data_IF_363868103198
#
_entry.id   IF_363868103198
#
_cell.length_a   1.000
_cell.length_b   1.000
_cell.length_c   1.000
_cell.angle_alpha   90.00
_cell.angle_beta   90.00
_cell.angle_gamma   90.00
#
_symmetry.space_group_name_H-M   'P 1'
#
loop_
_entity.id
_entity.type
_entity.pdbx_description
1 polymer ?
#
# COMPACT_ATOMS: atom_id res chain seq x y z
N UNK A 1 -30.12 -6.40 12.61
CA UNK A 1 -30.24 -7.10 11.17
C UNK A 1 -28.53 -6.24 10.73
N UNK A 2 -27.75 -6.86 10.44
CA UNK A 2 -26.27 -5.87 9.80
C UNK A 2 -26.74 -6.21 8.83
N UNK A 3 -26.70 -5.03 6.93
CA UNK A 3 -26.60 -5.95 5.96
C UNK A 3 -25.09 -5.79 5.30
N UNK A 4 -25.10 -7.26 4.86
CA UNK A 4 -23.78 -7.56 4.14
C UNK A 4 -23.79 -7.10 3.11
N UNK A 5 -22.10 -6.79 3.42
CA UNK A 5 -21.40 -5.79 2.65
C UNK A 5 -20.54 -6.41 1.15
N UNK A 6 -22.20 -6.43 0.67
CA UNK A 6 -21.46 -7.52 -0.87
C UNK A 6 -22.01 -6.74 -2.08
N UNK A 7 -22.78 -5.48 -1.97
CA UNK A 7 -23.25 -5.23 -3.48
C UNK A 7 -22.14 -3.79 -4.51
N UNK A 8 -21.67 -4.93 -4.89
CA UNK A 8 -21.28 -4.77 -5.70
C UNK A 8 -22.29 -3.74 -7.18
N UNK A 9 -21.85 -2.48 -7.31
CA UNK A 9 -22.23 -1.18 -7.95
C UNK A 9 -22.63 -2.41 -9.39
N UNK A 10 -24.30 -3.46 -9.49
CA UNK A 10 -24.69 -3.11 -10.40
C UNK A 10 -25.02 -2.17 -11.89
N UNK A 11 -24.74 -2.12 -12.92
CA UNK A 11 -25.28 -1.74 -13.84
C UNK A 11 -26.58 -2.12 -14.04
N UNK A 12 -27.67 -1.11 -13.71
CA UNK A 12 -28.78 -1.10 -14.01
C UNK A 12 -29.40 -0.21 -15.02
N UNK A 13 -30.39 -0.54 -15.63
CA UNK A 13 -30.76 0.64 -16.74
C UNK A 13 -30.94 2.39 -16.62
N UNK A 14 -31.64 2.43 -15.65
CA UNK A 14 -31.21 3.93 -15.17
C UNK A 14 -30.07 4.63 -14.86
N UNK A 15 -28.94 3.66 -14.87
CA UNK A 15 -27.31 4.44 -14.08
C UNK A 15 -26.62 3.42 -15.92
N UNK A 16 -27.34 2.77 -16.76
CA UNK A 16 -26.35 2.25 -17.44
C UNK A 16 -26.42 3.29 -18.74
N UNK A 17 -27.35 3.74 -19.47
CA UNK A 17 -27.46 5.18 -19.90
C UNK A 17 -26.65 6.06 -20.10
N UNK A 18 -27.02 6.68 -18.62
CA UNK A 18 -25.91 7.90 -18.08
C UNK A 18 -24.34 7.11 -18.28
N UNK A 19 -23.88 6.20 -17.94
CA UNK A 19 -22.24 5.75 -17.71
C UNK A 19 -22.07 5.26 -19.30
N UNK A 20 -22.99 4.76 -20.02
CA UNK A 20 -22.60 4.14 -21.15
C UNK A 20 -22.58 5.63 -22.06
N UNK A 21 -23.33 6.82 -21.72
CA UNK A 21 -23.35 8.38 -22.86
C UNK A 21 -21.77 8.67 -22.22
N UNK A 22 -21.64 8.69 -21.16
CA UNK A 22 -20.76 9.17 -20.70
C UNK A 22 -19.10 8.68 -20.99
N UNK A 23 -19.13 7.49 -21.07
CA UNK A 23 -17.87 6.49 -21.59
C UNK A 23 -18.11 6.75 -23.22
N UNK A 24 -19.08 6.92 -23.51
CA UNK A 24 -18.82 7.58 -25.30
C UNK A 24 -18.74 8.56 -25.83
N UNK A 25 -18.92 9.71 -24.27
CA UNK A 25 -18.48 11.04 -24.91
C UNK A 25 -16.34 11.08 -24.51
N UNK A 26 -16.15 10.32 -23.67
CA UNK A 26 -14.06 10.16 -23.37
C UNK A 26 -13.48 9.54 -24.29
N UNK A 27 -14.37 8.76 -24.59
CA UNK A 27 -13.91 7.84 -26.17
C UNK A 27 -13.78 8.75 -27.63
N UNK A 28 -14.58 9.45 -27.70
CA UNK A 28 -14.79 10.45 -28.43
C UNK A 28 -13.85 11.30 -28.40
N UNK A 29 -13.38 11.98 -26.92
CA UNK A 29 -12.48 13.05 -26.58
C UNK A 29 -10.76 12.37 -26.70
N UNK A 30 -10.85 11.08 -27.15
CA UNK A 30 -9.88 10.71 -26.76
C UNK A 30 -9.27 9.83 -28.55
N UNK A 31 -10.20 10.36 -29.60
CA UNK A 31 -9.99 9.60 -30.99
C UNK A 31 -10.09 8.43 -30.93
N UNK A 32 -10.91 7.53 -29.78
CA UNK A 32 -10.96 5.70 -29.51
C UNK A 32 -12.69 5.45 -29.80
N UNK A 33 -13.74 6.56 -29.98
CA UNK A 33 -15.13 6.23 -30.53
C UNK A 33 -15.63 5.45 -31.57
N UNK A 34 -14.65 6.12 -32.35
CA UNK A 34 -15.07 5.37 -33.89
C UNK A 34 -14.43 3.54 -34.44
N UNK A 35 -13.83 3.40 -33.10
CA UNK A 35 -13.44 2.05 -33.24
C UNK A 35 -14.64 0.82 -32.54
N UNK A 36 -14.72 1.59 -31.48
CA UNK A 36 -15.72 1.02 -30.66
C UNK A 36 -17.77 0.50 -31.17
N UNK A 37 -17.79 1.89 -32.17
CA UNK A 37 -18.86 2.04 -32.99
C UNK A 37 -18.92 1.12 -34.24
N UNK A 38 -19.07 -0.24 -34.03
CA UNK A 38 -19.49 -1.53 -35.19
C UNK A 38 -18.75 -0.78 -36.38
N UNK A 39 -17.94 -1.17 -36.61
CA UNK A 39 -17.60 -1.00 -38.16
C UNK A 39 -18.11 -2.32 -39.13
N UNK A 40 -18.89 -1.61 -40.24
CA UNK A 40 -19.23 -2.35 -41.48
C UNK A 40 -18.09 -4.12 -41.48
N UNK A 41 -18.34 -4.81 -41.40
CA UNK A 41 -17.55 -5.99 -41.21
C UNK A 41 -17.28 -6.20 -42.64
N UNK A 42 -16.09 -5.85 -43.60
CA UNK A 42 -15.94 -6.44 -44.73
C UNK A 42 -15.03 -7.71 -44.51
N UNK A 43 -15.46 -8.58 -45.18
CA UNK A 43 -14.81 -9.99 -44.78
C UNK A 43 -12.95 -10.22 -45.35
N UNK A 44 -12.61 -9.23 -45.15
CA UNK A 44 -11.13 -9.57 -45.93
C UNK A 44 -10.25 -8.56 -45.27
N UNK A 45 -9.78 -8.94 -43.85
CA UNK A 45 -8.47 -8.33 -43.65
C UNK A 45 -8.05 -9.09 -42.19
N UNK A 46 -6.93 -10.11 -42.32
CA UNK A 46 -6.52 -11.23 -41.11
C UNK A 46 -5.57 -9.54 -40.64
N UNK A 47 -5.00 -8.87 -41.49
CA UNK A 47 -4.27 -7.26 -40.60
C UNK A 47 -5.31 -6.56 -39.95
N UNK A 48 -6.21 -6.71 -39.83
CA UNK A 48 -7.04 -5.64 -38.51
C UNK A 48 -7.12 -6.30 -37.16
N UNK A 49 -6.96 -7.91 -37.01
CA UNK A 49 -6.92 -8.06 -35.94
C UNK A 49 -6.14 -7.84 -34.83
N UNK A 50 -4.75 -7.30 -35.19
CA UNK A 50 -3.83 -6.58 -34.18
C UNK A 50 -4.33 -5.51 -33.96
N UNK A 51 -4.16 -4.59 -34.80
CA UNK A 51 -4.59 -3.50 -34.51
C UNK A 51 -5.87 -2.97 -33.51
N UNK A 52 -6.52 -3.87 -34.12
CA UNK A 52 -8.09 -3.57 -33.17
C UNK A 52 -8.08 -4.47 -31.77
N UNK A 53 -7.19 -4.93 -31.67
CA UNK A 53 -7.24 -5.69 -30.00
C UNK A 53 -6.37 -4.72 -29.32
N UNK A 54 -5.51 -3.75 -29.99
CA UNK A 54 -4.53 -2.78 -29.38
C UNK A 54 -5.14 -1.87 -29.02
N UNK A 55 -5.98 -1.18 -30.10
CA UNK A 55 -6.80 -0.21 -29.99
C UNK A 55 -8.27 -0.47 -28.88
N UNK A 56 -8.97 -2.02 -28.77
CA UNK A 56 -9.45 -2.47 -27.93
C UNK A 56 -9.25 -2.39 -26.25
N UNK A 57 -7.79 -2.79 -26.23
CA UNK A 57 -7.41 -2.47 -24.61
C UNK A 57 -6.98 -1.00 -24.43
N UNK A 58 -6.54 -0.05 -25.55
CA UNK A 58 -6.53 1.25 -25.08
C UNK A 58 -8.21 1.59 -24.34
N UNK A 59 -9.27 1.34 -24.83
CA UNK A 59 -10.59 1.76 -24.96
C UNK A 59 -10.73 1.16 -23.65
N UNK A 60 -10.62 0.43 -23.62
CA UNK A 60 -10.57 -1.00 -21.96
C UNK A 60 -10.00 -0.33 -20.82
N UNK A 61 -8.35 0.75 -20.99
CA UNK A 61 -7.66 1.05 -19.79
C UNK A 61 -8.55 2.39 -19.67
N UNK A 62 -8.93 3.32 -20.96
CA UNK A 62 -9.75 4.91 -20.55
C UNK A 62 -10.88 4.15 -19.75
N UNK A 63 -11.79 3.17 -20.07
CA UNK A 63 -12.88 3.12 -19.23
C UNK A 63 -12.55 2.65 -18.08
N UNK A 64 -11.46 1.53 -17.44
CA UNK A 64 -11.77 1.03 -16.31
C UNK A 64 -10.55 2.45 -15.45
N UNK A 65 -9.42 3.13 -16.30
CA UNK A 65 -9.05 4.03 -15.75
C UNK A 65 -9.99 5.15 -14.93
N UNK A 66 -11.26 5.35 -15.41
CA UNK A 66 -12.21 6.33 -16.02
C UNK A 66 -12.75 5.98 -14.43
N UNK A 67 -13.52 4.53 -14.28
CA UNK A 67 -14.09 3.71 -13.57
C UNK A 67 -13.90 4.07 -12.01
N UNK A 68 -12.35 3.52 -12.32
CA UNK A 68 -11.65 3.27 -10.61
C UNK A 68 -11.84 5.21 -10.35
N UNK A 69 -11.50 6.27 -11.18
CA UNK A 69 -11.74 7.70 -10.98
C UNK A 69 -12.72 8.62 -10.29
N UNK A 70 -13.98 7.86 -11.32
CA UNK A 70 -15.30 8.60 -11.07
C UNK A 70 -16.14 8.33 -9.92
N UNK A 71 -15.84 6.92 -9.50
CA UNK A 71 -16.66 6.69 -8.55
C UNK A 71 -16.74 7.30 -6.92
N UNK A 72 -17.85 7.87 -6.23
CA UNK A 72 -17.32 8.40 -5.57
C UNK A 72 -16.93 7.52 -4.03
N UNK A 73 -17.57 6.14 -4.83
CA UNK A 73 -17.35 5.13 -3.76
C UNK A 73 -15.80 4.51 -3.78
N UNK A 74 -14.88 4.44 -4.99
CA UNK A 74 -13.85 4.51 -5.14
C UNK A 74 -12.98 5.53 -4.10
N UNK A 75 -12.85 6.32 -4.55
CA UNK A 75 -12.83 7.34 -3.89
C UNK A 75 -12.63 7.52 -2.54
N UNK A 76 -14.12 7.34 -1.78
CA UNK A 76 -13.97 6.72 0.13
C UNK A 76 -12.97 5.79 -0.13
N UNK A 77 -13.48 4.79 -0.77
CA UNK A 77 -13.20 3.43 0.12
C UNK A 77 -11.23 3.95 0.44
N UNK A 78 -10.19 4.32 -0.97
CA UNK A 78 -9.01 4.89 -0.70
C UNK A 78 -8.73 6.16 0.02
N UNK A 79 -9.65 6.97 0.11
CA UNK A 79 -9.87 7.87 0.80
C UNK A 79 -9.47 7.50 2.64
N UNK A 80 -10.42 6.71 2.97
CA UNK A 80 -10.74 6.10 3.78
C UNK A 80 -9.41 4.93 4.41
N UNK A 81 -9.24 3.96 3.47
CA UNK A 81 -7.95 3.76 3.46
C UNK A 81 -6.34 4.17 3.95
N UNK A 82 -6.75 5.51 3.38
CA UNK A 82 -5.81 6.41 3.39
C UNK A 82 -5.58 7.30 5.25
N UNK A 83 -6.52 7.67 5.32
CA UNK A 83 -6.83 8.13 6.82
C UNK A 83 -6.59 7.38 8.10
N UNK A 84 -7.01 5.90 7.80
CA UNK A 84 -6.80 5.10 9.01
C UNK A 84 -5.41 4.50 8.71
N UNK A 85 -5.01 4.79 7.46
CA UNK A 85 -3.30 3.95 7.66
C UNK A 85 -2.40 4.12 9.15
N UNK A 86 -2.54 2.81 9.66
CA UNK A 86 -0.98 3.14 11.10
C UNK A 86 -1.10 1.28 10.80
N UNK A 87 0.51 1.51 10.87
CA UNK A 87 1.38 0.53 11.14
C UNK A 87 0.74 -0.45 12.77
N UNK A 88 0.76 -1.62 12.38
CA UNK A 88 -0.10 -2.18 13.61
C UNK A 88 1.42 -2.90 14.22
N UNK A 89 1.90 -3.06 15.61
CA UNK A 89 2.54 -3.45 16.08
C UNK A 89 3.19 -4.47 15.87
N UNK A 90 4.19 -4.99 16.01
CA UNK A 90 4.74 -6.43 15.61
C UNK A 90 5.02 -6.42 14.01
N UNK A 91 4.58 -5.85 13.49
CA UNK A 91 4.47 -5.98 11.75
C UNK A 91 6.37 -5.41 11.69
N UNK A 92 6.80 -6.13 10.66
CA UNK A 92 8.03 -5.52 9.77
C UNK A 92 7.96 -3.87 8.99
N UNK A 93 8.83 -3.06 9.35
CA UNK A 93 8.67 -2.01 8.61
C UNK A 93 8.38 -2.33 7.05
N UNK A 94 9.24 -3.10 6.59
CA UNK A 94 9.49 -3.31 5.00
C UNK A 94 7.67 -3.76 4.47
N UNK A 95 6.92 -4.62 5.69
CA UNK A 95 5.98 -5.09 5.12
C UNK A 95 4.82 -3.37 5.11
N UNK A 96 4.86 -2.66 6.08
CA UNK A 96 4.09 -1.17 5.82
C UNK A 96 4.38 -0.41 5.07
N UNK A 97 6.15 -0.50 4.58
CA UNK A 97 6.40 0.16 3.33
C UNK A 97 6.07 -0.16 2.09
N UNK A 98 5.81 -1.51 2.02
CA UNK A 98 4.94 -1.82 0.82
C UNK A 98 3.09 -1.54 0.46
N UNK A 99 2.53 -1.94 1.39
CA UNK A 99 1.11 -1.08 1.65
C UNK A 99 0.81 0.33 1.84
N UNK A 100 2.08 0.89 2.27
CA UNK A 100 1.78 2.10 1.96
C UNK A 100 2.18 2.76 0.80
N UNK A 101 3.19 2.00 -0.19
CA UNK A 101 3.35 1.99 -1.79
C UNK A 101 2.19 1.70 -2.39
N UNK A 102 1.60 0.89 -1.93
CA UNK A 102 -0.22 0.50 -2.37
C UNK A 102 -0.83 1.40 -2.38
N UNK A 103 -0.99 1.81 -1.10
CA UNK A 103 -2.01 3.53 -0.85
C UNK A 103 -1.22 4.62 -1.51
N UNK A 104 -0.38 4.95 -2.11
CA UNK A 104 0.29 6.06 -2.98
C UNK A 104 -0.17 5.80 -4.42
N UNK A 105 -0.26 4.63 -4.59
CA UNK A 105 -0.37 4.14 -6.05
C UNK A 105 -2.05 3.94 -6.24
N UNK A 106 -2.54 3.54 -4.85
CA UNK A 106 -4.27 3.75 -5.31
C UNK A 106 -4.86 5.32 -4.93
N UNK A 107 -4.32 6.55 -4.48
CA UNK A 107 -4.08 7.59 -4.73
C UNK A 107 -4.55 8.57 -6.08
N UNK A 108 -3.10 7.73 -6.87
CA UNK A 108 -3.17 8.36 -8.15
C UNK A 108 -3.97 7.39 -8.84
N UNK A 109 -4.64 6.55 -8.74
CA UNK A 109 -5.67 5.61 -9.80
C UNK A 109 -6.79 6.61 -9.42
N UNK A 110 -7.17 7.56 -8.79
CA UNK A 110 -8.27 7.92 -8.27
C UNK A 110 -8.16 9.43 -8.41
N UNK A 111 -6.75 9.56 -9.27
CA UNK A 111 -6.42 11.12 -9.63
C UNK A 111 -6.11 12.05 -8.74
N UNK A 112 -5.73 11.44 -7.60
CA UNK A 112 -5.21 12.68 -6.64
C UNK A 112 -4.12 11.76 -5.70
N UNK A 113 -2.89 11.91 -6.69
CA UNK A 113 -1.58 11.56 -6.21
C UNK A 113 -1.03 12.65 -5.32
N UNK A 114 -0.43 11.69 -4.22
CA UNK A 114 0.14 12.27 -3.03
C UNK A 114 1.32 12.70 -3.49
N UNK A 115 1.76 14.41 -3.29
CA UNK A 115 3.26 15.03 -3.50
C UNK A 115 3.99 13.87 -2.75
N UNK A 116 5.16 14.01 -2.51
CA UNK A 116 6.72 13.81 -1.47
C UNK A 116 6.28 14.09 0.13
N UNK A 117 5.82 15.31 0.13
CA UNK A 117 5.79 16.10 1.24
C UNK A 117 5.16 15.16 2.49
N UNK A 118 3.55 15.31 1.33
CA UNK A 118 2.38 14.53 2.04
C UNK A 118 2.56 12.66 2.63
N UNK A 119 3.08 12.56 1.36
CA UNK A 119 3.73 10.95 1.71
C UNK A 119 4.76 10.69 2.71
N UNK A 120 5.77 11.64 3.23
CA UNK A 120 6.75 11.93 4.30
C UNK A 120 5.85 11.83 5.70
N UNK A 121 4.86 13.18 5.69
CA UNK A 121 4.34 12.69 6.35
C UNK A 121 2.84 12.01 7.04
N UNK A 122 2.48 11.22 6.22
CA UNK A 122 1.98 9.78 5.92
C UNK A 122 2.61 9.12 6.49
N UNK A 123 3.99 8.56 6.20
CA UNK A 123 4.84 7.63 6.72
C UNK A 123 5.20 7.82 8.24
N UNK A 124 6.09 8.68 8.49
CA UNK A 124 6.79 9.48 9.55
C UNK A 124 5.11 9.09 10.53
N UNK A 125 3.87 9.94 10.44
CA UNK A 125 3.07 9.48 11.13
C UNK A 125 2.71 8.72 11.86
N UNK A 126 2.38 7.34 10.22
CA UNK A 126 1.74 6.01 10.43
C UNK A 126 2.13 5.01 11.61
N UNK A 127 3.81 5.45 11.62
CA UNK A 127 4.67 4.58 12.43
C UNK A 127 4.32 4.41 14.19
N UNK A 128 4.46 2.88 14.71
CA UNK A 128 4.24 3.05 15.76
C UNK A 128 5.59 3.79 16.51
N UNK A 129 4.71 3.21 17.90
CA UNK A 129 5.67 4.43 19.31
C UNK A 129 7.41 3.64 18.99
N UNK A 130 7.60 2.67 19.16
CA UNK A 130 8.73 1.72 18.71
C UNK A 130 10.09 2.52 17.40
N UNK A 131 8.93 3.41 16.44
CA UNK A 131 10.10 4.04 15.94
C UNK A 131 10.20 5.83 16.10
N UNK A 132 9.39 6.07 17.07
CA UNK A 132 8.96 7.63 17.54
C UNK A 132 10.47 8.08 17.98
N UNK A 133 11.67 7.64 18.31
CA UNK A 133 12.93 7.89 18.80
C UNK A 133 13.42 8.44 17.19
N UNK A 134 13.03 7.53 16.35
CA UNK A 134 14.05 7.92 14.78
C UNK A 134 13.13 8.29 14.33
N UNK A 135 11.90 8.65 14.43
CA UNK A 135 10.50 9.78 13.86
C UNK A 135 11.25 10.95 14.07
N UNK A 136 11.33 11.27 15.08
CA UNK A 136 11.91 13.13 15.54
C UNK A 136 13.06 13.57 15.10
N UNK A 137 13.78 12.45 14.87
CA UNK A 137 15.40 12.88 13.93
C UNK A 137 15.35 13.19 12.70
N UNK A 138 14.23 12.54 12.06
CA UNK A 138 13.55 12.58 10.85
C UNK A 138 12.92 14.04 10.48
N UNK A 139 11.86 14.02 11.53
CA UNK A 139 11.13 15.44 11.74
C UNK A 139 12.07 16.85 11.48
N UNK A 140 13.08 16.69 12.13
CA UNK A 140 14.12 17.89 12.54
C UNK A 140 15.19 17.92 11.41
N UNK A 141 15.11 17.04 10.25
CA UNK A 141 15.91 17.13 9.45
C UNK A 141 15.74 17.86 8.46
N UNK A 142 16.79 18.91 8.09
CA UNK A 142 16.32 20.00 7.00
C UNK A 142 16.71 19.01 5.67
N UNK A 143 15.51 19.55 4.52
CA UNK A 143 15.33 18.80 3.21
C UNK A 143 15.67 16.88 3.33
N UNK A 144 14.38 16.59 3.89
CA UNK A 144 14.21 15.17 4.09
C UNK A 144 13.40 14.55 2.72
N UNK A 145 14.01 13.36 2.10
CA UNK A 145 13.66 12.59 0.98
C UNK A 145 13.07 11.79 1.46
N UNK A 146 11.98 10.87 0.70
CA UNK A 146 11.08 9.73 1.42
C UNK A 146 12.26 8.99 0.98
N UNK A 147 13.07 8.81 0.30
CA UNK A 147 13.91 7.90 -0.01
C UNK A 147 15.00 7.24 1.36
N UNK A 148 15.19 8.69 2.19
CA UNK A 148 16.29 8.69 3.30
C UNK A 148 15.76 8.06 4.29
N UNK A 149 14.46 8.55 4.45
CA UNK A 149 13.59 8.26 5.68
C UNK A 149 13.45 6.69 5.50
N UNK A 150 12.75 6.00 4.39
CA UNK A 150 12.52 4.74 3.80
C UNK A 150 14.14 3.85 4.62
N UNK A 151 15.34 4.13 3.96
CA UNK A 151 16.41 3.56 4.30
C UNK A 151 16.46 3.71 5.91
N UNK A 152 16.75 5.14 6.07
CA UNK A 152 16.66 5.22 7.85
C UNK A 152 15.73 4.05 8.75
N UNK A 153 14.68 4.44 8.87
CA UNK A 153 13.90 3.48 8.89
C UNK A 153 14.08 1.57 9.38
N UNK A 154 14.53 1.58 7.47
CA UNK A 154 14.75 -0.49 7.77
C UNK A 154 16.00 -0.27 8.13
N UNK A 155 16.81 0.22 8.74
CA UNK A 155 18.12 0.21 9.22
C UNK A 155 18.01 -0.14 10.68
N UNK A 156 17.09 0.16 11.04
CA UNK A 156 16.70 0.54 12.76
C UNK A 156 16.06 -1.30 12.75
N UNK A 157 15.26 -1.77 11.99
CA UNK A 157 14.65 -2.90 11.89
C UNK A 157 15.34 -4.12 12.56
N UNK A 158 16.67 -3.72 11.15
CA UNK A 158 17.37 -4.58 10.70
C UNK A 158 18.93 -4.96 12.18
N UNK A 159 18.73 -3.44 13.00
CA UNK A 159 19.56 -3.82 13.90
C UNK A 159 19.34 -4.58 15.09
N UNK A 160 17.69 -4.69 15.76
CA UNK A 160 17.07 -5.25 16.31
C UNK A 160 17.07 -6.78 16.66
N UNK A 161 16.96 -7.59 14.80
CA UNK A 161 17.52 -8.52 14.60
C UNK A 161 18.86 -9.03 14.93
N UNK A 162 19.81 -8.06 14.72
CA UNK A 162 21.19 -8.51 15.08
C UNK A 162 21.20 -8.36 16.65
N UNK A 163 20.73 -7.59 17.37
CA UNK A 163 20.49 -7.45 19.17
C UNK A 163 20.31 -8.68 19.52
N UNK A 164 18.48 -8.90 19.01
CA UNK A 164 18.33 -10.70 19.71
C UNK A 164 19.23 -12.05 19.74
N UNK A 165 19.91 -11.98 18.42
CA UNK A 165 20.50 -12.85 18.03
C UNK A 165 21.82 -12.90 19.56
N UNK A 166 22.03 -11.45 19.45
CA UNK A 166 23.57 -11.54 20.16
C UNK A 166 23.22 -11.20 22.25
N UNK A 167 21.80 -11.21 22.12
CA UNK A 167 21.11 -11.16 23.58
C UNK A 167 21.28 -12.80 24.13
N UNK A 168 21.07 -13.74 22.99
CA UNK A 168 21.19 -15.25 23.12
C UNK A 168 23.03 -15.71 23.49
N UNK A 169 23.50 -15.19 23.22
CA UNK A 169 25.22 -15.50 23.76
C UNK A 169 25.13 -14.93 24.97
N UNK A 170 24.90 -14.07 25.88
CA UNK A 170 24.91 -13.52 27.04
C UNK A 170 24.20 -14.00 28.07
N UNK A 171 23.06 -15.28 28.29
CA UNK A 171 22.32 -16.02 29.12
C UNK A 171 22.91 -16.74 29.79
N UNK A 172 23.99 -16.46 30.54
CA UNK A 172 25.30 -17.13 31.44
C UNK A 172 24.17 -18.29 32.28
N UNK A 173 23.84 -19.39 32.06
CA UNK A 173 22.80 -20.84 32.82
C UNK A 173 23.29 -20.54 34.16
N UNK A 174 22.90 -20.07 34.65
CA UNK A 174 23.26 -19.85 36.25
C UNK A 174 22.52 -21.15 36.90
N UNK A 175 23.26 -22.55 36.69
CA UNK A 175 22.95 -24.03 37.46
C UNK A 175 23.12 -24.06 38.34
N UNK A 176 21.79 -23.86 39.35
CA UNK A 176 21.91 -23.59 40.80
C UNK A 176 22.15 -25.78 41.12
N UNK A 177 22.65 -25.80 41.01
CA UNK A 177 23.60 -26.84 41.52
C UNK A 177 23.70 -26.71 42.89
N UNK A 178 23.05 -27.30 43.68
CA UNK A 178 22.95 -27.71 44.79
C UNK A 178 24.05 -28.69 45.44
N UNK A 179 25.09 -28.69 45.19
CA UNK A 179 26.55 -29.28 46.29
C UNK A 179 26.28 -28.53 47.72
N UNK A 180 26.16 -29.78 47.96
CA UNK A 180 25.76 -28.87 49.92
C UNK A 180 27.68 -29.01 50.19
N UNK A 181 28.17 -28.04 50.39
CA UNK A 181 29.42 -27.83 50.93
C UNK A 181 29.51 -28.31 52.24
N UNK A 182 30.16 -29.86 51.87
CA UNK A 182 30.72 -29.86 53.64
C UNK A 182 32.09 -29.55 54.28
N UNK A 183 31.60 -28.66 53.87
CA UNK A 183 33.09 -28.07 54.30
C UNK A 183 33.19 -27.46 56.13
N UNK A 184 33.79 -27.83 56.85
CA UNK A 184 33.89 -27.56 58.37
C UNK A 184 34.53 -26.23 58.36
N UNK A 185 33.91 -25.35 59.00
CA UNK A 185 34.01 -23.63 59.39
C UNK A 185 35.46 -24.25 60.80
N UNK A 186 36.43 -23.51 60.44
CA UNK A 186 37.56 -23.64 61.03
C UNK A 186 37.78 -22.18 62.70
N UNK A 187 36.62 -21.27 62.06
CA UNK A 187 36.53 -20.76 63.28
C UNK A 187 35.41 -20.83 63.77
N UNK A 188 34.60 -22.09 63.71
CA UNK A 188 33.20 -22.00 65.01
C UNK A 188 33.66 -23.77 65.33
N UNK A 189 34.39 -22.77 66.64
CA UNK A 189 34.88 -23.80 67.70
C UNK A 189 33.40 -24.50 68.17
#
# INVERSE_FOLDING_TARGET
>A
MSPSYADTVKLVEDNYFHWEFNMRMKLSRKGLLAQIIKPEFDALSDRSTVQWKTDDLKALGVIAGDFNRTTLKNRLIVTKKLHNFKMESGTRFAVHVGQFKEIVLQMETIGEPLDETRQLVLLLGSLTDEYRMISTVLENTPTMTLAYAIQALSSVDASDESSSAHQKAFVAKKSYDKRRFNGKCFYCK
#
